data_IF_748137614215
#
_entry.id   IF_748137614215
#
_cell.length_a   1.000
_cell.length_b   1.000
_cell.length_c   1.000
_cell.angle_alpha   90.00
_cell.angle_beta   90.00
_cell.angle_gamma   90.00
#
_symmetry.space_group_name_H-M   'P 1'
#
loop_
_entity.id
_entity.type
_entity.pdbx_description
1 polymer ?
#
# COMPACT_ATOMS: atom_id res chain seq x y z
N UNK A 1 -8.39 -1.69 -22.20
CA UNK A 1 -7.46 -1.84 -20.76
C UNK A 1 -7.65 -3.64 -20.79
N UNK A 2 -6.72 -3.99 -20.50
CA UNK A 2 -5.92 -5.35 -20.67
C UNK A 2 -5.44 -5.39 -18.92
N UNK A 3 -5.97 -5.91 -18.04
CA UNK A 3 -5.83 -6.08 -16.58
C UNK A 3 -4.91 -7.18 -16.59
N UNK A 4 -3.48 -6.91 -16.02
CA UNK A 4 -2.56 -8.03 -15.89
C UNK A 4 -2.44 -8.38 -14.61
N UNK A 5 -3.56 -9.40 -13.43
CA UNK A 5 -3.35 -9.91 -12.72
C UNK A 5 -2.57 -11.35 -12.38
N UNK A 6 -1.20 -10.86 -11.87
CA UNK A 6 -0.07 -12.12 -12.32
C UNK A 6 -0.30 -12.24 -10.52
N UNK A 7 -0.37 -13.72 -10.75
CA UNK A 7 -0.57 -14.45 -9.49
C UNK A 7 0.45 -15.18 -9.00
N UNK A 8 0.93 -15.63 -7.69
CA UNK A 8 1.91 -16.87 -7.75
C UNK A 8 1.22 -17.71 -6.88
N UNK A 9 1.18 -18.45 -7.57
CA UNK A 9 -0.14 -20.22 -7.21
C UNK A 9 1.07 -20.76 -5.72
N UNK A 10 2.24 -20.77 -5.87
CA UNK A 10 3.74 -20.98 -5.35
C UNK A 10 3.74 -20.52 -3.82
N UNK A 11 2.74 -19.66 -3.32
CA UNK A 11 2.37 -18.71 -2.02
C UNK A 11 1.50 -19.38 -1.22
N UNK A 12 0.19 -19.87 -1.47
CA UNK A 12 -0.70 -20.13 -0.84
C UNK A 12 -1.06 -20.54 0.52
N UNK A 13 -0.02 -21.54 0.73
CA UNK A 13 0.42 -21.92 1.74
C UNK A 13 1.75 -22.14 2.21
N UNK A 14 2.71 -21.66 2.29
CA UNK A 14 3.71 -21.49 3.09
C UNK A 14 4.09 -20.13 3.90
N UNK A 15 4.18 -20.85 5.31
CA UNK A 15 3.74 -20.12 6.94
C UNK A 15 4.75 -19.21 6.55
N UNK A 16 6.01 -18.62 5.59
CA UNK A 16 7.27 -17.87 5.60
C UNK A 16 7.36 -17.19 4.24
N UNK A 17 6.45 -17.10 3.94
CA UNK A 17 5.94 -16.43 2.15
C UNK A 17 6.26 -15.01 2.38
N UNK A 18 7.19 -14.07 2.07
CA UNK A 18 6.91 -13.04 1.93
C UNK A 18 6.36 -12.14 0.52
N UNK A 19 5.24 -11.24 0.88
CA UNK A 19 4.50 -11.25 -0.67
C UNK A 19 5.09 -10.40 -1.63
N UNK A 20 6.50 -9.84 -1.23
CA UNK A 20 6.81 -8.95 -1.96
C UNK A 20 8.52 -9.75 -2.68
N UNK A 21 8.60 -10.46 -1.94
CA UNK A 21 9.53 -12.05 -2.75
C UNK A 21 8.64 -13.00 -3.65
N UNK A 22 7.61 -13.05 -3.33
CA UNK A 22 6.76 -13.61 -4.20
C UNK A 22 6.49 -12.89 -5.61
N UNK A 23 6.15 -11.29 -5.54
CA UNK A 23 5.82 -11.10 -6.54
C UNK A 23 7.03 -10.14 -7.32
N UNK A 24 8.17 -10.28 -6.91
CA UNK A 24 9.94 -10.09 -7.49
C UNK A 24 10.23 -11.59 -8.67
N UNK A 25 9.62 -12.84 -7.86
CA UNK A 25 9.47 -13.90 -8.61
C UNK A 25 8.41 -14.20 -9.77
N UNK A 26 7.60 -13.08 -9.86
CA UNK A 26 6.86 -13.19 -11.29
C UNK A 26 7.46 -12.79 -12.53
N UNK A 27 7.35 -13.52 -13.48
CA UNK A 27 8.26 -12.89 -14.73
C UNK A 27 7.40 -12.10 -15.45
N UNK A 28 8.32 -10.89 -15.59
CA UNK A 28 8.15 -9.48 -16.08
C UNK A 28 7.57 -9.50 -17.35
N UNK A 29 8.58 -10.53 -17.79
CA UNK A 29 8.36 -10.03 -19.67
C UNK A 29 7.36 -10.96 -19.75
N UNK A 30 6.75 -11.68 -19.63
CA UNK A 30 5.37 -12.14 -20.01
C UNK A 30 4.48 -11.15 -19.21
N UNK A 31 4.51 -10.50 -18.29
CA UNK A 31 3.27 -9.12 -18.44
C UNK A 31 3.26 -8.19 -19.45
N UNK A 32 4.68 -7.82 -19.84
CA UNK A 32 4.96 -6.51 -20.55
C UNK A 32 5.12 -6.79 -22.06
N UNK A 33 4.95 -8.31 -22.18
CA UNK A 33 4.83 -8.82 -23.67
C UNK A 33 3.21 -8.26 -24.84
N UNK A 34 3.47 -7.47 -25.81
CA UNK A 34 2.92 -6.79 -26.83
C UNK A 34 2.28 -5.25 -26.08
N UNK A 35 2.78 -5.13 -24.95
CA UNK A 35 3.35 -3.73 -24.84
C UNK A 35 3.63 -2.51 -25.67
N UNK A 36 3.46 -1.67 -26.05
CA UNK A 36 4.28 -0.71 -27.08
C UNK A 36 5.18 -0.01 -26.33
N UNK A 37 5.89 0.20 -27.66
CA UNK A 37 7.85 1.19 -27.32
C UNK A 37 6.81 2.82 -27.08
N UNK A 38 7.52 3.57 -26.46
CA UNK A 38 7.64 4.89 -26.24
C UNK A 38 6.46 5.21 -25.33
N UNK A 39 6.16 4.33 -24.45
CA UNK A 39 4.66 4.40 -23.28
C UNK A 39 5.28 5.72 -22.85
N UNK A 40 4.05 6.21 -21.98
CA UNK A 40 4.65 6.50 -20.39
C UNK A 40 3.69 5.48 -19.43
N UNK A 41 4.84 5.47 -18.27
CA UNK A 41 4.71 4.00 -17.31
C UNK A 41 4.24 5.47 -15.53
N UNK A 42 3.23 5.02 -15.01
CA UNK A 42 2.56 5.88 -14.46
C UNK A 42 2.28 4.83 -13.08
N UNK A 43 3.31 5.14 -12.36
CA UNK A 43 3.53 4.90 -10.84
C UNK A 43 2.95 6.10 -9.38
N UNK A 44 2.33 4.63 -9.14
CA UNK A 44 0.87 5.94 -7.95
C UNK A 44 2.02 5.11 -6.51
N UNK A 45 3.46 5.55 -6.42
CA UNK A 45 4.01 5.34 -4.88
C UNK A 45 4.72 4.32 -5.03
N UNK A 46 6.00 4.35 -4.83
CA UNK A 46 6.76 3.76 -5.49
C UNK A 46 7.76 2.90 -4.43
N UNK A 47 7.67 3.49 -3.07
CA UNK A 47 8.56 2.80 -1.93
C UNK A 47 10.04 3.04 -2.25
N UNK A 48 10.83 1.59 -2.32
CA UNK A 48 11.87 1.28 -2.62
C UNK A 48 12.10 1.35 -4.11
N UNK A 49 10.93 1.46 -5.13
CA UNK A 49 11.77 1.11 -6.21
C UNK A 49 12.18 0.25 -7.30
N UNK A 50 12.32 -1.08 -6.29
CA UNK A 50 12.85 -2.36 -6.85
C UNK A 50 12.29 -2.85 -7.84
N UNK A 51 10.75 -2.54 -7.96
CA UNK A 51 9.71 -3.81 -8.26
C UNK A 51 9.56 -2.61 -9.80
N UNK A 52 10.02 -1.52 -9.99
CA UNK A 52 9.89 -0.14 -10.93
C UNK A 52 11.09 -0.88 -11.78
N UNK A 53 12.22 -0.97 -11.33
CA UNK A 53 13.50 -1.49 -11.59
C UNK A 53 13.32 -2.79 -12.43
N UNK A 54 12.62 -3.57 -12.09
CA UNK A 54 12.41 -4.73 -12.62
C UNK A 54 11.82 -4.92 -14.03
N UNK A 55 9.81 -4.17 -13.74
CA UNK A 55 9.43 -3.98 -14.68
C UNK A 55 10.37 -3.15 -15.84
N UNK A 56 11.07 -1.86 -15.32
CA UNK A 56 11.61 -0.92 -16.33
C UNK A 56 13.21 -1.72 -17.62
N UNK A 57 13.20 -2.41 -16.68
CA UNK A 57 14.31 -3.47 -17.37
C UNK A 57 13.82 -4.34 -18.46
N UNK A 58 12.37 -4.94 -18.50
CA UNK A 58 11.37 -5.66 -19.37
C UNK A 58 10.96 -4.89 -20.35
N UNK A 59 10.62 -3.50 -20.45
CA UNK A 59 10.31 -2.81 -21.12
C UNK A 59 11.20 -2.02 -22.23
N UNK A 60 11.05 -2.56 -23.42
CA UNK A 60 12.06 -2.62 -24.64
C UNK A 60 11.09 -0.79 -24.74
N UNK A 61 12.23 0.27 -24.44
CA UNK A 61 12.07 1.42 -24.42
C UNK A 61 10.97 2.15 -24.21
N UNK A 62 11.16 3.30 -23.02
CA UNK A 62 9.68 3.97 -22.46
C UNK A 62 10.15 5.03 -22.60
N UNK A 63 9.06 5.96 -22.76
CA UNK A 63 9.22 7.52 -23.15
C UNK A 63 9.30 8.37 -22.24
N UNK A 64 8.67 8.14 -21.13
CA UNK A 64 8.26 8.74 -19.37
C UNK A 64 8.00 7.56 -18.72
N UNK A 65 8.92 7.91 -17.21
CA UNK A 65 8.46 7.18 -16.02
C UNK A 65 8.03 8.43 -15.37
N UNK A 66 6.67 8.37 -15.24
CA UNK A 66 5.65 9.37 -14.27
C UNK A 66 5.16 8.83 -12.61
N UNK A 67 5.86 9.58 -11.97
CA UNK A 67 5.46 9.19 -10.34
C UNK A 67 4.99 9.74 -9.69
N UNK A 68 4.29 9.54 -9.16
CA UNK A 68 3.23 9.69 -8.14
C UNK A 68 3.74 9.87 -6.32
N UNK A 69 4.59 10.96 -5.89
CA UNK A 69 5.21 10.54 -4.59
C UNK A 69 4.59 11.38 -3.70
N UNK A 70 4.76 10.72 -2.09
CA UNK A 70 4.50 11.98 -1.04
C UNK A 70 5.36 12.60 -0.68
N UNK A 71 6.67 12.25 -0.95
CA UNK A 71 7.95 12.93 -0.81
C UNK A 71 9.12 12.38 -2.00
N UNK A 72 9.53 13.47 -2.34
CA UNK A 72 10.49 13.45 -3.71
C UNK A 72 11.72 13.21 -3.03
N UNK A 73 12.66 11.76 -3.37
CA UNK A 73 13.77 11.42 -3.28
C UNK A 73 14.61 11.03 -4.03
N UNK A 74 15.84 11.68 -3.56
CA UNK A 74 16.84 12.21 -4.92
C UNK A 74 17.31 10.88 -5.46
N UNK A 75 17.36 9.80 -4.73
CA UNK A 75 17.90 8.68 -4.89
C UNK A 75 17.00 7.76 -6.09
N UNK A 76 15.91 8.05 -6.33
CA UNK A 76 15.11 7.85 -7.47
C UNK A 76 15.56 8.49 -8.93
N UNK A 77 15.84 9.82 -9.07
CA UNK A 77 16.34 10.03 -10.50
C UNK A 77 17.56 9.54 -10.64
N UNK A 78 18.48 8.97 -9.58
CA UNK A 78 19.65 8.66 -10.11
C UNK A 78 19.50 6.62 -10.55
N UNK A 79 18.82 6.46 -9.95
CA UNK A 79 18.34 4.57 -10.56
C UNK A 79 17.76 4.76 -12.01
N UNK A 80 17.13 5.68 -12.30
CA UNK A 80 17.12 5.85 -14.04
C UNK A 80 17.64 6.49 -14.91
N UNK A 81 18.71 6.44 -14.73
CA UNK A 81 20.01 7.60 -15.65
C UNK A 81 19.88 6.91 -17.10
N UNK A 82 19.57 7.69 -18.28
CA UNK A 82 19.07 7.34 -19.27
C UNK A 82 17.87 7.19 -19.87
N UNK A 83 16.82 7.60 -18.65
CA UNK A 83 15.46 7.38 -19.32
C UNK A 83 14.92 9.17 -18.61
N UNK A 84 13.74 9.80 -19.42
CA UNK A 84 13.38 10.73 -18.75
C UNK A 84 12.28 10.20 -17.52
N UNK A 85 12.37 10.93 -16.59
CA UNK A 85 11.64 10.43 -15.24
C UNK A 85 11.14 12.58 -14.59
N UNK A 86 9.61 12.17 -14.51
CA UNK A 86 8.88 13.25 -14.04
C UNK A 86 8.49 12.88 -12.92
N UNK A 87 8.82 13.41 -12.16
CA UNK A 87 7.99 13.66 -10.26
C UNK A 87 7.24 13.90 -10.17
N UNK A 88 5.70 13.69 -9.72
CA UNK A 88 4.79 14.86 -9.13
C UNK A 88 4.57 14.49 -7.62
N UNK A 89 4.75 15.41 -6.95
CA UNK A 89 4.02 15.24 -5.92
C UNK A 89 2.51 14.99 -5.56
N UNK A 90 2.02 14.36 -5.23
CA UNK A 90 1.05 13.78 -4.99
C UNK A 90 0.42 12.84 -3.85
N UNK A 91 -1.03 12.69 -3.57
CA UNK A 91 -1.34 11.81 -2.54
C UNK A 91 -2.47 10.64 -3.99
N UNK A 92 -1.43 9.13 -3.79
CA UNK A 92 -1.93 8.30 -4.27
C UNK A 92 -3.63 7.53 -4.39
N UNK A 93 -4.47 8.55 -3.21
CA UNK A 93 -5.80 8.52 -3.02
C UNK A 93 -6.49 9.45 -3.99
N UNK A 94 -5.83 10.57 -4.46
CA UNK A 94 -6.44 11.61 -5.10
C UNK A 94 -6.38 11.10 -6.75
N UNK A 95 -7.16 11.18 -7.89
CA UNK A 95 -7.10 11.32 -8.76
C UNK A 95 -6.06 11.81 -9.96
N UNK A 96 -5.07 11.38 -10.59
CA UNK A 96 -3.68 11.92 -11.20
C UNK A 96 -3.83 12.36 -12.34
N UNK A 97 -3.55 13.50 -12.72
CA UNK A 97 -3.49 14.19 -14.22
C UNK A 97 -2.57 14.38 -14.50
N UNK A 98 -2.22 13.50 -16.03
CA UNK A 98 -1.06 13.74 -16.74
C UNK A 98 -1.21 14.64 -16.99
N UNK A 99 0.61 15.47 -17.51
CA UNK A 99 0.54 16.81 -18.16
C UNK A 99 0.01 16.33 -20.00
N UNK A 100 -0.36 17.50 -20.24
CA UNK A 100 -1.32 17.17 -21.69
C UNK A 100 0.12 16.26 -23.06
N UNK A 101 1.48 16.79 -22.39
CA UNK A 101 2.59 16.15 -23.63
C UNK A 101 2.35 14.71 -23.06
N UNK A 102 2.46 14.05 -22.12
CA UNK A 102 2.27 12.88 -21.47
C UNK A 102 0.88 11.75 -21.86
N UNK A 103 -0.01 12.58 -22.01
CA UNK A 103 -1.47 12.26 -22.41
C UNK A 103 -1.95 11.60 -23.93
N UNK A 104 -0.91 12.05 -24.77
CA UNK A 104 -0.68 11.66 -25.73
C UNK A 104 0.51 10.51 -26.31
N UNK A 105 0.92 10.30 -25.27
CA UNK A 105 1.55 8.43 -25.26
C UNK A 105 0.98 7.52 -24.37
N UNK A 106 0.95 6.29 -25.36
CA UNK A 106 0.38 5.19 -24.43
C UNK A 106 0.81 4.78 -22.94
N UNK A 107 -0.59 4.82 -22.20
CA UNK A 107 -0.45 5.17 -20.83
C UNK A 107 -0.09 3.34 -19.99
N UNK A 108 0.82 3.41 -19.30
CA UNK A 108 0.69 2.12 -18.14
C UNK A 108 1.08 2.56 -17.17
N UNK A 109 -0.53 1.84 -16.23
CA UNK A 109 -0.41 2.41 -14.75
C UNK A 109 0.53 1.22 -14.21
N UNK A 110 0.81 1.51 -13.32
CA UNK A 110 1.74 0.42 -12.62
C UNK A 110 1.63 0.91 -10.52
N UNK A 111 0.88 -0.55 -10.30
CA UNK A 111 0.40 -0.27 -9.03
C UNK A 111 1.07 -1.99 -8.33
N UNK A 112 2.59 -1.74 -8.17
CA UNK A 112 3.63 -2.58 -7.12
C UNK A 112 2.65 -3.08 -6.17
N UNK A 113 2.76 -4.33 -5.43
CA UNK A 113 2.93 -4.49 -3.85
C UNK A 113 1.37 -4.83 -3.69
N UNK A 114 0.89 -5.15 -2.65
CA UNK A 114 -0.57 -5.40 -2.45
C UNK A 114 -1.11 -3.87 -1.92
N UNK A 115 -0.76 -2.86 -2.81
CA UNK A 115 -1.08 -1.39 -2.43
C UNK A 115 -2.35 -1.46 -2.32
N UNK A 116 -2.79 -1.82 -3.20
CA UNK A 116 -4.47 -1.69 -3.36
C UNK A 116 -5.53 -2.41 -2.35
N UNK A 117 -4.74 -3.34 -1.55
CA UNK A 117 -5.44 -3.82 -0.45
C UNK A 117 -5.29 -2.50 1.26
N UNK A 118 -4.52 -1.58 0.46
CA UNK A 118 -4.47 -0.61 1.83
C UNK A 118 -5.79 0.19 1.81
N UNK A 119 -6.04 -0.27 0.64
CA UNK A 119 -7.52 0.70 0.94
C UNK A 119 -8.93 0.13 1.21
N UNK A 120 -10.01 1.25 1.53
CA UNK A 120 -11.44 0.00 1.45
C UNK A 120 -11.99 0.14 0.40
N UNK A 121 -12.88 -0.85 0.25
CA UNK A 121 -13.45 -1.26 -1.35
C UNK A 121 -13.62 -0.36 -2.19
N UNK A 122 -14.18 0.85 -1.36
CA UNK A 122 -14.66 2.07 -2.11
C UNK A 122 -13.63 2.89 -2.13
N UNK A 123 -12.91 3.58 -1.48
CA UNK A 123 -11.70 3.42 -2.04
C UNK A 123 -11.17 2.94 -3.42
N UNK A 124 -10.80 1.31 -3.30
CA UNK A 124 -10.06 0.93 -4.17
C UNK A 124 -11.40 1.25 -5.49
N UNK A 125 -12.12 1.10 -5.70
CA UNK A 125 -13.11 1.23 -6.89
C UNK A 125 -12.80 2.74 -6.91
N UNK A 126 -12.61 3.46 -6.45
CA UNK A 126 -12.36 4.92 -7.00
C UNK A 126 -10.86 5.28 -7.65
N UNK A 127 -9.84 4.65 -6.90
CA UNK A 127 -8.92 4.90 -7.54
C UNK A 127 -8.71 3.86 -8.72
N UNK A 128 -9.31 2.55 -9.11
CA UNK A 128 -9.36 2.37 -10.39
C UNK A 128 -9.76 2.68 -11.39
N UNK A 129 -11.49 3.24 -10.94
CA UNK A 129 -12.19 4.12 -11.79
C UNK A 129 -10.88 5.18 -12.26
N UNK A 130 -10.38 5.66 -11.29
CA UNK A 130 -9.37 7.30 -11.87
C UNK A 130 -8.43 6.41 -12.73
N UNK A 131 -7.53 5.54 -12.69
CA UNK A 131 -6.51 4.71 -13.68
C UNK A 131 -7.51 4.73 -14.69
N UNK A 132 -8.62 3.80 -14.78
CA UNK A 132 -8.91 4.08 -16.30
C UNK A 132 -9.22 4.92 -17.03
N UNK A 133 -10.09 6.37 -16.44
CA UNK A 133 -9.98 7.67 -17.05
C UNK A 133 -8.98 7.99 -17.44
N UNK A 134 -7.70 7.41 -17.08
CA UNK A 134 -6.28 7.72 -17.91
C UNK A 134 -5.78 7.30 -18.68
N UNK A 135 -5.84 5.64 -18.79
CA UNK A 135 -6.15 4.59 -19.80
C UNK A 135 -6.72 4.64 -21.19
N UNK A 136 -7.70 4.79 -20.74
CA UNK A 136 -8.62 5.01 -22.03
C UNK A 136 -8.52 3.48 -22.56
N UNK A 137 -8.98 3.34 -23.83
CA UNK A 137 -9.29 2.27 -24.65
C UNK A 137 -7.93 1.03 -24.57
N UNK A 138 -6.85 1.94 -24.84
CA UNK A 138 -5.66 1.61 -25.41
C UNK A 138 -4.21 0.90 -23.85
N UNK A 139 -4.46 2.01 -22.80
CA UNK A 139 -3.92 2.08 -21.98
C UNK A 139 -4.09 0.01 -21.52
N UNK A 140 -2.71 0.27 -20.33
CA UNK A 140 -2.33 -1.13 -19.92
C UNK A 140 -2.43 -0.83 -18.27
N UNK A 141 -3.33 -1.75 -17.43
CA UNK A 141 -3.23 -1.72 -16.05
C UNK A 141 -2.35 -3.00 -15.20
N UNK A 142 -1.60 -2.68 -15.00
CA UNK A 142 -0.51 -3.96 -14.01
C UNK A 142 -0.42 -3.56 -12.80
N UNK A 143 -1.40 -4.35 -12.17
CA UNK A 143 -1.63 -4.79 -10.34
C UNK A 143 -0.99 -5.59 -9.83
N UNK A 144 -0.08 -5.50 -8.86
CA UNK A 144 -0.31 -6.46 -7.56
C UNK A 144 -1.35 -6.62 -6.92
N UNK A 145 -1.79 -7.79 -6.32
CA UNK A 145 -3.09 -8.12 -5.43
C UNK A 145 -2.46 -9.41 -4.44
N UNK A 146 -2.55 -9.15 -3.24
CA UNK A 146 -1.84 -10.50 -2.55
C UNK A 146 -3.59 -11.59 -2.42
N UNK A 147 -3.32 -12.87 -2.74
CA UNK A 147 -4.14 -14.20 -2.12
C UNK A 147 -4.77 -13.86 -1.09
N UNK A 148 -5.89 -14.40 -1.31
CA UNK A 148 -6.23 -14.86 0.41
C UNK A 148 -5.73 -16.05 0.12
N UNK A 149 -5.22 -16.21 1.85
CA UNK A 149 -4.44 -17.47 2.66
C UNK A 149 -5.04 -18.45 3.64
N UNK A 150 -4.89 -18.99 4.22
CA UNK A 150 -5.23 -19.70 5.67
C UNK A 150 -5.07 -17.99 6.45
N UNK A 151 -5.57 -18.52 8.12
CA UNK A 151 -5.74 -17.29 8.85
C UNK A 151 -4.29 -17.50 9.52
N UNK A 152 -3.78 -18.65 9.98
CA UNK A 152 -2.18 -18.70 9.93
C UNK A 152 -0.96 -18.19 9.90
N UNK A 153 -1.13 -18.64 8.12
CA UNK A 153 -0.09 -18.03 7.11
C UNK A 153 0.16 -16.24 6.74
N UNK A 154 -1.17 -15.75 7.19
CA UNK A 154 -1.14 -14.23 6.91
C UNK A 154 -0.86 -13.73 8.08
N UNK A 155 -1.66 -14.11 9.88
CA UNK A 155 -0.97 -13.97 10.84
C UNK A 155 0.61 -13.74 11.23
N UNK A 156 1.22 -14.81 10.92
CA UNK A 156 2.50 -15.46 10.74
C UNK A 156 3.44 -14.09 9.66
N UNK A 157 2.90 -13.47 8.69
CA UNK A 157 3.69 -12.81 7.69
C UNK A 157 3.83 -11.38 8.59
N UNK A 158 3.10 -11.42 9.65
CA UNK A 158 2.99 -9.59 10.36
C UNK A 158 3.57 -10.42 11.58
N UNK A 159 3.95 -11.42 11.74
CA UNK A 159 4.41 -11.82 13.28
C UNK A 159 5.89 -12.07 13.42
N UNK A 160 7.23 -11.06 12.50
CA UNK A 160 8.14 -11.93 12.09
C UNK A 160 9.41 -11.71 13.19
N UNK A 161 10.10 -12.75 13.21
CA UNK A 161 11.48 -12.16 14.01
C UNK A 161 12.56 -12.07 13.37
N UNK A 162 13.84 -10.95 13.62
CA UNK A 162 13.54 -9.79 14.68
C UNK A 162 12.19 -8.99 14.32
N UNK A 163 11.34 -8.59 15.36
CA UNK A 163 10.31 -7.88 15.48
C UNK A 163 10.16 -6.50 14.76
N UNK A 164 10.48 -7.00 13.12
CA UNK A 164 10.78 -5.27 12.50
C UNK A 164 9.08 -4.64 12.18
N UNK A 165 8.29 -5.73 12.04
CA UNK A 165 6.71 -5.25 12.09
C UNK A 165 6.41 -4.08 12.90
N UNK A 166 7.12 -4.76 14.07
CA UNK A 166 6.66 -4.21 15.96
C UNK A 166 7.05 -2.78 15.95
N UNK A 167 8.60 -2.95 15.40
CA UNK A 167 9.36 -1.63 15.39
C UNK A 167 8.85 -0.60 14.30
N UNK A 168 8.33 -0.90 13.00
CA UNK A 168 7.59 -0.26 12.06
C UNK A 168 6.33 0.42 12.11
N UNK A 169 5.47 -0.29 13.11
CA UNK A 169 4.02 -0.11 13.92
C UNK A 169 4.29 1.34 14.91
N UNK A 170 5.67 0.80 15.75
CA UNK A 170 5.99 1.68 17.06
C UNK A 170 6.41 2.86 16.34
N UNK A 171 6.80 2.66 15.10
CA UNK A 171 7.39 4.43 14.47
C UNK A 171 6.62 5.76 14.20
N UNK A 172 5.39 5.13 14.21
CA UNK A 172 4.25 5.95 14.09
C UNK A 172 4.11 7.00 15.37
N UNK A 173 4.48 5.95 16.39
CA UNK A 173 4.64 7.42 17.46
C UNK A 173 5.75 7.71 17.54
N UNK A 174 6.91 7.62 17.03
CA UNK A 174 8.08 8.45 16.90
C UNK A 174 7.82 9.40 15.98
N UNK A 175 7.11 9.41 15.29
CA UNK A 175 6.40 10.29 14.22
C UNK A 175 5.82 11.13 14.37
N UNK A 176 4.62 10.90 15.37
CA UNK A 176 3.92 11.86 15.58
C UNK A 176 3.65 12.79 16.77
N UNK A 177 5.32 11.94 17.42
CA UNK A 177 5.72 12.67 18.47
C UNK A 177 6.08 14.21 18.23
N UNK A 178 7.19 13.76 16.94
CA UNK A 178 7.97 14.64 16.55
C UNK A 178 6.95 16.13 16.14
N UNK A 179 5.89 15.63 15.20
CA UNK A 179 5.46 16.17 13.96
C UNK A 179 3.70 16.79 15.03
N UNK A 180 2.70 16.45 15.73
CA UNK A 180 1.65 16.69 16.17
C UNK A 180 1.42 16.73 17.68
N UNK A 181 2.02 15.55 18.47
CA UNK A 181 1.51 14.75 19.38
C UNK A 181 3.32 14.44 20.51
N UNK A 182 3.71 15.74 20.84
CA UNK A 182 4.57 15.74 21.76
C UNK A 182 5.05 14.67 22.52
N UNK A 183 3.87 14.39 23.15
CA UNK A 183 3.79 13.48 24.37
C UNK A 183 3.58 11.79 23.95
N UNK A 184 3.45 11.53 22.71
CA UNK A 184 3.54 10.31 22.01
C UNK A 184 4.54 9.49 21.67
N UNK A 185 5.75 9.32 22.95
CA UNK A 185 6.62 8.75 22.86
C UNK A 185 6.77 7.32 22.52
N UNK A 186 8.21 6.73 22.14
CA UNK A 186 8.46 5.41 21.85
C UNK A 186 8.39 4.86 22.84
N UNK A 187 8.41 5.45 24.28
CA UNK A 187 8.51 4.74 25.68
C UNK A 187 7.22 3.98 25.77
N UNK A 188 6.33 4.69 25.47
CA UNK A 188 4.83 4.25 25.90
C UNK A 188 4.58 2.76 25.85
N UNK A 189 3.97 2.24 26.71
CA UNK A 189 3.97 0.72 27.21
C UNK A 189 2.95 0.67 25.84
N UNK A 190 3.27 -0.11 25.01
CA UNK A 190 2.11 -0.58 23.77
C UNK A 190 2.58 -2.21 23.08
N UNK A 191 1.89 -2.91 23.04
CA UNK A 191 1.72 -4.06 22.32
C UNK A 191 1.35 -3.72 21.04
N UNK A 192 2.01 -4.33 19.57
CA UNK A 192 1.27 -4.59 18.21
C UNK A 192 0.46 -5.49 18.75
N UNK A 193 -0.74 -6.05 17.97
CA UNK A 193 -1.69 -6.64 17.64
C UNK A 193 -2.23 -7.02 15.93
N UNK A 194 -2.32 -8.05 15.79
CA UNK A 194 -2.19 -8.41 14.32
C UNK A 194 -3.99 -9.21 14.43
N UNK A 195 -4.99 -8.71 13.50
CA UNK A 195 -6.52 -9.28 13.59
C UNK A 195 -6.40 -9.66 12.35
N UNK A 196 -7.52 -10.49 11.82
CA UNK A 196 -8.46 -10.45 10.47
C UNK A 196 -9.65 -10.04 10.53
N UNK A 197 -9.87 -9.40 10.16
CA UNK A 197 -12.10 -8.81 9.99
C UNK A 197 -12.50 -9.82 9.44
N UNK A 198 -13.63 -9.93 9.18
CA UNK A 198 -14.46 -10.12 8.23
C UNK A 198 -14.11 -9.74 6.63
N UNK A 199 -13.98 -10.36 5.80
CA UNK A 199 -12.98 -9.83 3.96
C UNK A 199 -11.98 -10.35 4.05
N UNK A 200 -11.13 -11.13 4.92
CA UNK A 200 -9.98 -11.66 4.79
C UNK A 200 -8.83 -10.17 4.26
N UNK A 201 -8.76 -9.36 4.97
CA UNK A 201 -7.97 -8.30 5.05
C UNK A 201 -7.01 -8.61 6.97
N UNK A 202 -6.11 -7.72 6.78
CA UNK A 202 -5.22 -8.37 8.14
C UNK A 202 -5.24 -6.36 8.85
N UNK A 203 -5.55 -6.54 9.76
CA UNK A 203 -5.54 -4.89 10.43
C UNK A 203 -4.35 -5.27 11.77
N UNK A 204 -3.98 -4.01 11.90
CA UNK A 204 -2.33 -3.64 13.25
C UNK A 204 -2.92 -3.02 14.03
N UNK A 205 -3.14 -3.26 15.35
CA UNK A 205 -3.06 -2.53 16.00
C UNK A 205 -1.71 -2.02 17.26
N UNK A 206 -1.58 -0.95 17.59
CA UNK A 206 -0.87 -0.32 19.07
C UNK A 206 -2.09 -0.52 20.14
N UNK A 207 -1.63 -2.01 21.17
CA UNK A 207 -2.64 -1.47 22.36
C UNK A 207 -1.47 -1.61 23.51
N UNK A 208 -2.74 -0.48 24.27
CA UNK A 208 -2.03 0.16 25.88
C UNK A 208 -1.67 -0.86 26.40
N UNK A 209 -0.78 -1.23 27.21
CA UNK A 209 -1.20 -2.17 28.53
C UNK A 209 -1.12 -1.46 30.01
N UNK A 210 -2.07 -0.04 29.29
CA UNK A 210 -2.11 0.56 31.12
C UNK A 210 -2.56 1.50 30.20
N UNK A 211 -3.81 2.59 31.26
CA UNK A 211 -3.83 4.10 31.19
C UNK A 211 -2.94 4.91 30.58
N UNK A 212 -2.59 5.58 29.70
CA UNK A 212 -1.98 6.63 29.19
C UNK A 212 -2.42 7.96 29.43
N UNK A 213 -1.72 8.70 29.82
CA UNK A 213 -2.29 10.30 28.96
C UNK A 213 -1.74 10.74 27.88
N UNK A 214 -1.89 11.29 27.09
CA UNK A 214 -1.67 11.72 25.45
C UNK A 214 -2.06 13.30 25.45
N UNK A 215 -0.89 14.34 25.44
CA UNK A 215 -1.67 15.62 25.22
C UNK A 215 -0.73 15.93 24.00
N UNK A 216 -2.02 16.27 23.46
CA UNK A 216 -1.38 17.55 21.48
C UNK A 216 -1.95 18.77 22.18
N UNK A 217 -0.92 19.24 21.78
CA UNK A 217 -1.14 21.35 21.40
C UNK A 217 -1.65 21.55 20.32
N UNK A 218 -2.21 20.45 19.29
CA UNK A 218 -2.38 20.76 17.86
C UNK A 218 -3.69 20.24 17.26
N UNK A 219 -4.21 18.95 18.37
CA UNK A 219 -5.52 18.63 18.08
C UNK A 219 -6.67 19.28 18.99
N UNK A 220 -7.26 20.60 18.02
CA UNK A 220 -8.81 20.73 18.39
C UNK A 220 -9.67 19.66 17.77
N UNK A 221 -10.17 18.60 18.65
CA UNK A 221 -10.65 17.37 18.42
C UNK A 221 -12.12 18.26 18.64
N UNK A 222 -13.32 19.12 17.11
CA UNK A 222 -14.71 18.75 17.61
C UNK A 222 -15.31 17.86 17.70
N UNK A 223 -15.63 17.54 19.23
CA UNK A 223 -16.27 16.30 19.44
C UNK A 223 -17.43 15.74 18.11
N UNK A 224 -17.63 14.97 18.10
CA UNK A 224 -19.06 14.35 17.50
C UNK A 224 -20.24 14.86 17.89
N UNK A 225 -21.18 15.31 17.18
CA UNK A 225 -22.26 16.02 18.16
C UNK A 225 -22.80 15.32 18.53
N UNK A 226 -23.25 15.46 19.62
CA UNK A 226 -23.91 14.39 21.01
C UNK A 226 -25.34 13.78 20.47
N UNK A 227 -25.18 12.45 19.75
CA UNK A 227 -26.44 12.07 19.52
C UNK A 227 -26.15 10.51 18.92
N UNK A 228 -25.81 9.73 20.20
CA UNK A 228 -25.86 8.65 20.55
C UNK A 228 -25.16 8.39 21.86
N UNK A 229 -26.34 8.59 22.77
CA UNK A 229 -26.50 8.24 23.80
C UNK A 229 -27.39 7.31 24.14
N UNK A 230 -27.66 6.40 23.77
CA UNK A 230 -28.26 4.92 24.03
C UNK A 230 -28.00 4.01 23.65
N UNK A 231 -26.96 3.02 23.98
CA UNK A 231 -27.62 1.65 24.61
C UNK A 231 -25.78 1.04 24.53
N UNK A 232 -25.47 0.82 25.46
CA UNK A 232 -24.56 0.03 26.09
C UNK A 232 -25.49 -1.29 26.95
N UNK A 233 -25.75 -2.08 25.75
CA UNK A 233 -25.93 -3.50 25.85
C UNK A 233 -24.38 -4.11 25.40
N UNK A 234 -23.90 -4.77 26.73
CA UNK A 234 -22.93 -5.75 26.83
C UNK A 234 -23.52 -7.01 25.74
N UNK A 235 -22.85 -7.27 24.68
CA UNK A 235 -22.80 -8.48 24.17
C UNK A 235 -21.52 -9.07 24.98
N UNK A 236 -21.67 -10.18 25.07
CA UNK A 236 -21.10 -11.28 25.87
C UNK A 236 -20.00 -11.89 24.99
N UNK A 237 -18.81 -11.96 24.87
CA UNK A 237 -17.85 -12.44 24.05
C UNK A 237 -17.82 -13.74 24.10
N UNK A 238 -18.22 -14.78 22.63
CA UNK A 238 -18.14 -16.02 22.43
C UNK A 238 -16.98 -16.72 23.35
N UNK A 239 -17.72 -17.50 24.04
CA UNK A 239 -16.32 -18.56 25.22
C UNK A 239 -16.63 -19.67 24.48
N UNK A 240 -15.91 -20.36 23.59
CA UNK A 240 -15.53 -21.56 22.78
C UNK A 240 -14.94 -22.40 24.01
N UNK A 241 -15.35 -23.34 24.79
CA UNK A 241 -14.35 -24.37 25.51
C UNK A 241 -14.43 -25.19 24.67
N UNK A 242 -12.74 -25.57 24.70
CA UNK A 242 -12.49 -26.34 24.51
C UNK A 242 -12.49 -27.82 24.97
N UNK A 243 -13.39 -28.81 24.87
CA UNK A 243 -13.21 -30.45 25.10
C UNK A 243 -12.30 -30.76 24.41
#
# INVERSE_FOLDING_TARGET
MLMVASFSRRSRNHPNTNPTRTEIGINTVDIVAGMSSGSVLIESGSGSSLKTEILLAALDKMAVYFQQVRWPEPAICHAFSGRRVDLVVGDCRNPLRLPAELAALPPICFVPGFTIGIFRQDEAKKLLRSMGSILGADGRLIIGADLRKSMRTLLSAYDDAPSVTAAFNKNLLVRSSRELVPTLTSTLSVTKRALTRRGSRIEMYLVSKRAQVVRSSRLTATPPSNRARRSTRRDPLPTTHLN
#
